data_IF_390323570548
#
_entry.id   IF_390323570548
#
_cell.length_a   1.000
_cell.length_b   1.000
_cell.length_c   1.000
_cell.angle_alpha   90.00
_cell.angle_beta   90.00
_cell.angle_gamma   90.00
#
_symmetry.space_group_name_H-M   'P 1'
#
loop_
_entity.id
_entity.type
_entity.pdbx_description
1 polymer ?
#
# COMPACT_ATOMS: atom_id res chain seq x y z
N UNK A 1 38.92 74.28 -46.96
CA UNK A 1 39.13 72.86 -46.41
C UNK A 1 37.92 72.62 -45.33
N UNK A 2 37.51 73.40 -44.62
CA UNK A 2 36.57 73.04 -43.00
C UNK A 2 35.06 72.81 -44.10
N UNK A 3 34.80 73.03 -44.83
CA UNK A 3 33.36 72.64 -45.33
C UNK A 3 33.25 71.49 -45.82
N UNK A 4 34.17 70.72 -45.93
CA UNK A 4 34.07 69.38 -46.33
C UNK A 4 34.12 68.05 -45.41
N UNK A 5 34.71 68.83 -44.06
CA UNK A 5 35.09 68.17 -42.88
C UNK A 5 33.48 68.03 -41.93
N UNK A 6 32.44 69.22 -41.69
CA UNK A 6 31.52 68.96 -41.34
C UNK A 6 30.58 68.38 -42.07
N UNK A 7 30.41 68.10 -43.41
CA UNK A 7 29.69 67.00 -44.37
C UNK A 7 29.98 65.99 -44.04
N UNK A 8 30.88 65.16 -44.06
CA UNK A 8 31.02 63.73 -43.79
C UNK A 8 30.89 63.80 -42.71
N UNK A 9 30.81 64.09 -41.32
CA UNK A 9 30.51 64.51 -40.17
C UNK A 9 28.79 63.94 -39.75
N UNK A 10 28.23 65.14 -40.27
CA UNK A 10 26.71 65.46 -40.80
C UNK A 10 26.21 63.65 -41.15
N UNK A 11 26.59 63.50 -42.38
CA UNK A 11 26.53 62.08 -43.01
C UNK A 11 26.69 60.81 -42.48
N UNK A 12 27.74 60.56 -41.38
CA UNK A 12 28.22 59.80 -40.68
C UNK A 12 26.92 59.99 -39.30
N UNK A 13 26.96 60.99 -38.64
CA UNK A 13 25.46 61.08 -37.37
C UNK A 13 24.70 60.71 -38.19
N UNK A 14 23.95 60.99 -39.16
CA UNK A 14 22.60 60.52 -39.90
C UNK A 14 22.57 59.05 -40.16
N UNK A 15 23.42 58.42 -40.39
CA UNK A 15 23.97 56.76 -40.72
C UNK A 15 23.72 56.39 -39.74
N UNK A 16 24.35 56.69 -38.37
CA UNK A 16 24.16 56.36 -37.56
C UNK A 16 22.59 56.28 -36.44
N UNK A 17 22.67 57.59 -36.78
CA UNK A 17 21.21 57.55 -36.13
C UNK A 17 19.94 57.11 -36.35
N UNK A 18 20.11 56.75 -38.00
CA UNK A 18 19.12 55.82 -38.93
C UNK A 18 19.43 54.04 -38.21
N UNK A 19 20.58 53.89 -38.29
CA UNK A 19 21.28 52.34 -38.04
C UNK A 19 20.86 52.30 -36.27
N UNK A 20 20.67 53.00 -35.74
CA UNK A 20 20.40 53.09 -34.41
C UNK A 20 18.80 53.03 -34.53
N UNK A 21 18.11 53.77 -35.35
CA UNK A 21 16.20 53.85 -35.14
C UNK A 21 15.95 52.40 -35.48
N UNK A 22 16.22 52.07 -36.65
CA UNK A 22 16.03 50.49 -36.85
C UNK A 22 16.15 48.95 -36.00
N UNK A 23 17.32 49.53 -34.92
CA UNK A 23 18.04 48.38 -33.95
C UNK A 23 16.35 48.63 -33.40
N UNK A 24 16.35 49.85 -33.15
CA UNK A 24 15.16 50.07 -32.11
C UNK A 24 13.88 49.66 -31.88
N UNK A 25 13.88 50.00 -33.72
CA UNK A 25 12.77 49.08 -34.42
C UNK A 25 12.40 47.58 -33.78
N UNK A 26 13.51 46.89 -34.72
CA UNK A 26 13.80 45.68 -33.91
C UNK A 26 13.68 45.11 -32.42
N UNK A 27 14.23 45.67 -31.90
CA UNK A 27 13.90 45.13 -30.37
C UNK A 27 12.60 45.50 -29.81
N UNK A 28 12.03 46.39 -30.33
CA UNK A 28 10.65 47.04 -29.66
C UNK A 28 9.88 45.86 -30.52
N UNK A 29 10.14 45.59 -31.65
CA UNK A 29 9.18 44.38 -32.03
C UNK A 29 9.34 42.92 -31.68
N UNK A 30 10.89 42.42 -31.31
CA UNK A 30 11.37 41.51 -30.25
C UNK A 30 10.19 41.80 -29.21
N UNK A 31 10.50 42.22 -28.35
CA UNK A 31 9.74 42.61 -27.34
C UNK A 31 8.01 42.71 -26.99
N UNK A 32 7.57 43.22 -28.27
CA UNK A 32 6.32 42.88 -28.21
C UNK A 32 6.02 41.45 -28.44
N UNK A 33 6.61 41.01 -29.19
CA UNK A 33 6.47 39.49 -29.40
C UNK A 33 6.68 38.26 -28.46
N UNK A 34 8.05 39.05 -27.38
CA UNK A 34 7.86 38.22 -25.97
C UNK A 34 7.08 38.23 -25.03
N UNK A 35 5.99 39.24 -25.29
CA UNK A 35 4.85 39.94 -24.71
C UNK A 35 3.61 38.77 -24.53
N UNK A 36 3.63 39.27 -26.08
CA UNK A 36 2.39 38.30 -27.14
C UNK A 36 2.18 36.69 -26.60
N UNK A 37 3.83 36.38 -26.47
CA UNK A 37 3.87 35.04 -26.07
C UNK A 37 4.05 34.49 -24.91
N UNK A 38 4.11 35.76 -23.46
CA UNK A 38 3.72 35.19 -22.48
C UNK A 38 2.76 35.60 -21.95
N UNK A 39 2.09 36.28 -22.66
CA UNK A 39 -0.04 36.14 -22.48
C UNK A 39 -0.39 34.82 -23.00
N UNK A 40 0.19 34.54 -23.90
CA UNK A 40 -0.53 32.92 -24.76
C UNK A 40 -0.15 31.83 -24.07
N UNK A 41 0.48 32.38 -23.20
CA UNK A 41 1.41 30.89 -21.68
C UNK A 41 0.90 30.59 -20.52
N UNK A 42 -0.38 31.71 -20.02
CA UNK A 42 -1.17 31.67 -19.50
C UNK A 42 -1.50 30.57 -19.29
N UNK A 43 -1.88 29.37 -18.05
CA UNK A 43 -2.71 28.23 -18.18
C UNK A 43 -4.12 28.66 -17.86
N UNK A 44 -4.93 27.94 -19.30
CA UNK A 44 -6.19 28.13 -18.88
C UNK A 44 -6.97 27.50 -17.88
N UNK A 45 -7.50 28.12 -16.82
CA UNK A 45 -8.70 27.04 -15.74
C UNK A 45 -9.65 26.89 -16.57
N UNK A 46 -9.68 25.47 -16.18
CA UNK A 46 -10.41 24.69 -16.68
C UNK A 46 -12.06 24.04 -15.55
N UNK A 47 -11.57 24.93 -14.48
CA UNK A 47 -12.37 24.52 -13.39
C UNK A 47 -12.46 24.92 -11.82
N UNK A 48 -13.03 24.85 -10.79
CA UNK A 48 -12.83 25.58 -9.28
C UNK A 48 -13.01 24.08 -8.39
N UNK A 49 -11.97 24.34 -7.49
CA UNK A 49 -12.32 22.69 -6.60
C UNK A 49 -12.51 23.62 -5.22
N UNK A 50 -13.80 23.10 -4.28
CA UNK A 50 -14.37 23.31 -3.73
C UNK A 50 -14.17 22.67 -2.39
N UNK A 51 -13.65 22.94 -1.23
CA UNK A 51 -13.35 22.09 0.21
C UNK A 51 -14.61 21.76 0.97
N UNK A 52 -15.79 22.98 0.69
CA UNK A 52 -16.70 22.72 1.34
C UNK A 52 -17.93 23.05 0.06
N UNK A 53 -19.11 22.32 0.22
CA UNK A 53 -19.81 21.96 -1.40
C UNK A 53 -21.17 21.30 -1.12
N UNK A 54 -22.17 21.37 -1.09
CA UNK A 54 -23.38 20.86 -0.53
C UNK A 54 -23.59 19.51 -1.46
N UNK A 55 -22.93 18.89 -2.52
CA UNK A 55 -22.32 17.76 -3.12
C UNK A 55 -21.44 17.18 -2.41
N UNK A 56 -20.78 17.46 -1.56
CA UNK A 56 -19.71 16.80 -0.09
C UNK A 56 -21.01 16.56 0.32
N UNK A 57 -21.69 17.17 1.70
CA UNK A 57 -22.69 16.94 2.00
C UNK A 57 -23.72 15.69 1.61
N UNK A 58 -23.84 15.69 0.43
CA UNK A 58 -24.52 14.75 -0.15
C UNK A 58 -24.16 13.25 -0.23
N UNK A 59 -22.77 13.46 -0.82
CA UNK A 59 -21.81 11.95 -0.67
C UNK A 59 -22.07 11.52 0.65
N UNK A 60 -21.42 12.25 1.84
CA UNK A 60 -21.34 11.82 3.15
C UNK A 60 -22.68 11.43 3.96
N UNK A 61 -24.05 12.36 3.60
CA UNK A 61 -25.03 11.30 3.75
C UNK A 61 -25.43 10.52 3.16
N UNK A 62 -25.35 9.91 2.17
CA UNK A 62 -25.29 8.56 1.06
C UNK A 62 -24.43 7.82 1.90
N UNK A 63 -23.40 8.15 2.30
CA UNK A 63 -22.57 7.33 2.99
C UNK A 63 -22.73 6.60 4.36
N UNK A 64 -23.48 8.19 4.99
CA UNK A 64 -23.88 7.49 6.09
C UNK A 64 -25.05 6.86 6.35
N UNK A 65 -26.17 6.76 4.75
CA UNK A 65 -27.03 6.03 5.38
C UNK A 65 -26.92 4.55 4.62
N UNK A 66 -25.88 4.34 4.01
CA UNK A 66 -25.57 3.07 4.01
C UNK A 66 -24.86 2.70 5.09
N UNK A 67 -23.90 2.54 6.10
CA UNK A 67 -23.40 2.24 7.00
C UNK A 67 -24.42 1.92 8.21
N UNK A 68 -25.39 2.88 8.44
CA UNK A 68 -26.58 3.00 9.35
C UNK A 68 -27.49 1.64 8.98
N UNK A 69 -27.31 1.31 7.77
CA UNK A 69 -28.10 0.34 6.90
C UNK A 69 -29.38 0.95 6.61
N UNK A 70 -29.44 2.20 6.81
CA UNK A 70 -30.92 2.61 5.79
C UNK A 70 -30.44 3.02 4.23
N UNK A 71 -31.10 1.69 4.03
CA UNK A 71 -30.71 1.39 2.10
C UNK A 71 -31.59 1.78 1.01
N UNK A 72 -32.70 2.48 2.16
CA UNK A 72 -33.92 3.24 1.05
C UNK A 72 -33.43 4.33 1.05
N UNK A 73 -33.39 5.00 1.85
CA UNK A 73 -32.17 6.23 1.97
C UNK A 73 -31.28 6.71 1.34
N UNK A 74 -30.42 5.62 1.37
CA UNK A 74 -28.94 5.34 0.74
C UNK A 74 -29.55 5.56 -0.90
N UNK A 75 -30.07 4.46 -1.28
CA UNK A 75 -30.40 4.39 -2.78
C UNK A 75 -31.29 5.36 -2.91
N UNK A 76 -32.53 6.05 -2.59
CA UNK A 76 -32.45 7.51 -2.95
C UNK A 76 -31.48 8.73 -3.32
N UNK A 77 -30.48 8.51 -2.99
CA UNK A 77 -29.00 9.31 -3.84
C UNK A 77 -28.45 9.01 -4.82
N UNK A 78 -29.09 7.34 -5.20
CA UNK A 78 -28.64 7.31 -6.77
C UNK A 78 -29.79 7.51 -7.95
N UNK A 79 -29.08 8.00 -8.75
CA UNK A 79 -29.76 8.11 -10.08
C UNK A 79 -30.29 6.63 -10.94
N UNK A 80 -31.45 6.78 -11.72
CA UNK A 80 -31.72 5.87 -12.38
C UNK A 80 -30.96 5.22 -13.40
N UNK A 81 -30.22 5.72 -13.54
CA UNK A 81 -28.89 5.21 -14.71
C UNK A 81 -27.55 5.23 -13.97
N UNK A 82 -27.51 5.29 -12.95
CA UNK A 82 -26.33 5.09 -11.68
C UNK A 82 -25.55 3.77 -12.48
N UNK A 83 -24.19 4.02 -12.41
CA UNK A 83 -23.00 3.17 -12.79
C UNK A 83 -22.13 3.21 -11.30
N UNK A 84 -21.78 2.40 -11.24
CA UNK A 84 -20.16 2.31 -10.39
C UNK A 84 -19.38 1.37 -11.36
N UNK A 85 -17.74 1.76 -11.25
CA UNK A 85 -16.85 1.20 -11.98
C UNK A 85 -15.77 0.98 -11.08
N UNK A 86 -14.99 -0.04 -11.04
CA UNK A 86 -13.32 -0.32 -11.00
C UNK A 86 -12.54 0.77 -11.53
N UNK A 87 -12.29 1.39 -10.88
CA UNK A 87 -11.31 2.14 -11.04
C UNK A 87 -9.42 1.15 -11.54
N UNK A 88 -9.22 0.55 -11.25
CA UNK A 88 -8.02 -0.25 -11.58
C UNK A 88 -8.08 -1.44 -12.52
N UNK A 89 -9.91 -1.52 -12.95
CA UNK A 89 -10.02 -2.75 -13.70
C UNK A 89 -9.43 -2.59 -14.87
N UNK A 90 -9.24 -3.70 -15.88
CA UNK A 90 -7.99 -3.71 -17.06
C UNK A 90 -9.07 -3.73 -17.71
N UNK A 91 -10.30 -4.05 -18.21
CA UNK A 91 -11.49 -4.17 -19.14
C UNK A 91 -11.97 -2.35 -19.71
N UNK A 92 -11.32 -1.71 -20.43
CA UNK A 92 -11.68 -0.44 -20.33
C UNK A 92 -13.21 -0.46 -21.03
N UNK A 93 -13.94 -1.47 -21.44
CA UNK A 93 -15.20 -1.29 -21.96
C UNK A 93 -16.27 -2.24 -21.25
N UNK A 94 -15.63 -2.40 -19.42
CA UNK A 94 -16.46 -2.02 -18.91
C UNK A 94 -17.48 -1.57 -18.55
N UNK A 95 -18.89 -1.87 -18.60
CA UNK A 95 -20.37 -1.42 -18.26
C UNK A 95 -20.74 -0.52 -16.65
N UNK A 96 -19.73 -1.17 -15.63
CA UNK A 96 -19.83 -0.74 -14.39
C UNK A 96 -21.26 -1.75 -13.64
N UNK A 97 -21.17 -1.64 -12.85
CA UNK A 97 -22.54 -1.97 -12.10
C UNK A 97 -23.43 -1.20 -12.04
N UNK A 98 -24.83 -1.52 -12.32
CA UNK A 98 -26.00 -1.23 -12.34
C UNK A 98 -26.45 -0.83 -11.08
N UNK A 99 -27.28 0.53 -10.74
CA UNK A 99 -27.99 0.63 -9.35
C UNK A 99 -28.62 -0.87 -8.58
N UNK A 100 -29.28 -1.39 -9.56
CA UNK A 100 -29.57 -2.76 -8.74
C UNK A 100 -28.60 -3.33 -7.90
N UNK A 101 -27.29 -3.85 -9.11
CA UNK A 101 -26.39 -4.49 -8.44
C UNK A 101 -25.59 -3.96 -7.50
N UNK A 102 -25.43 -2.63 -7.32
CA UNK A 102 -24.63 -1.51 -6.30
C UNK A 102 -25.41 -1.95 -4.78
N UNK A 103 -26.68 -1.63 -5.31
CA UNK A 103 -27.76 -2.12 -3.98
C UNK A 103 -27.87 -2.87 -3.38
N UNK A 104 -27.89 -4.39 -4.05
CA UNK A 104 -27.64 -6.14 -3.25
C UNK A 104 -26.15 -5.79 -2.76
N UNK A 105 -25.22 -5.32 -3.89
CA UNK A 105 -23.88 -4.82 -2.84
C UNK A 105 -23.76 -4.09 -1.44
N UNK A 106 -24.08 -3.28 -1.60
CA UNK A 106 -24.60 -2.48 -0.33
C UNK A 106 -25.21 -3.39 1.12
N UNK A 107 -26.65 -3.79 0.47
CA UNK A 107 -27.00 -4.95 1.10
C UNK A 107 -26.30 -6.12 1.95
N UNK A 108 -25.56 -6.82 0.96
CA UNK A 108 -24.23 -7.22 1.36
C UNK A 108 -23.60 -7.61 2.50
N UNK A 109 -23.02 -5.93 2.35
CA UNK A 109 -22.21 -5.25 3.26
C UNK A 109 -22.85 -4.80 4.65
N UNK A 110 -24.15 -4.56 4.59
CA UNK A 110 -25.09 -4.14 5.90
C UNK A 110 -25.29 -5.36 6.78
N UNK A 111 -25.93 -6.47 5.87
CA UNK A 111 -25.95 -7.97 6.79
C UNK A 111 -25.06 -9.13 7.33
N UNK A 112 -23.79 -9.10 6.19
CA UNK A 112 -22.68 -9.54 6.49
C UNK A 112 -21.61 -9.18 7.08
N UNK A 113 -21.56 -7.94 7.68
CA UNK A 113 -20.27 -7.31 8.42
C UNK A 113 -20.73 -7.08 9.67
N UNK A 114 -20.17 -7.45 10.43
CA UNK A 114 -19.85 -6.51 11.84
C UNK A 114 -19.12 -5.47 11.85
N UNK A 115 -19.79 -4.64 12.80
CA UNK A 115 -18.38 -3.09 12.59
C UNK A 115 -18.59 -2.44 11.14
N UNK A 116 -19.37 -2.22 10.50
CA UNK A 116 -19.00 -1.90 9.29
C UNK A 116 -19.38 -0.31 8.91
N UNK A 117 -17.87 0.30 8.42
CA UNK A 117 -17.82 1.63 8.47
C UNK A 117 -17.04 1.92 7.41
N UNK A 118 -17.49 3.66 7.18
CA UNK A 118 -16.29 3.91 6.24
C UNK A 118 -15.95 5.39 7.12
N UNK A 119 -14.73 5.33 7.20
CA UNK A 119 -14.41 6.48 7.46
C UNK A 119 -13.25 7.36 6.71
N UNK A 120 -13.21 8.32 7.09
CA UNK A 120 -12.42 9.41 6.19
C UNK A 120 -10.90 8.94 6.42
N UNK A 121 -10.05 9.20 5.85
CA UNK A 121 -8.27 8.41 6.09
C UNK A 121 -7.97 10.02 7.15
N UNK A 122 -7.43 9.45 7.67
CA UNK A 122 -6.47 10.47 8.46
C UNK A 122 -5.58 11.74 7.40
N UNK A 123 -5.58 13.31 7.79
CA UNK A 123 -5.55 14.07 7.33
C UNK A 123 -5.88 14.48 5.27
N UNK A 124 -6.95 13.21 5.16
CA UNK A 124 -7.88 13.61 3.87
C UNK A 124 -8.81 14.58 4.06
N UNK A 125 -9.86 15.21 2.97
CA UNK A 125 -10.72 15.76 3.16
C UNK A 125 -11.30 15.66 1.86
N UNK A 126 -12.65 15.23 1.65
CA UNK A 126 -13.05 15.47 0.69
C UNK A 126 -13.33 16.72 -0.04
N UNK A 127 -13.09 16.59 -1.45
CA UNK A 127 -13.23 17.64 -2.22
C UNK A 127 -14.48 17.59 -3.29
N UNK A 128 -15.02 18.85 -4.19
CA UNK A 128 -15.75 19.22 -5.38
C UNK A 128 -15.11 19.59 -6.21
N UNK A 129 -15.01 19.13 -7.11
CA UNK A 129 -14.57 19.36 -8.62
C UNK A 129 -15.64 20.02 -9.84
N UNK A 130 -15.43 21.56 -10.14
CA UNK A 130 -16.59 21.79 -11.10
C UNK A 130 -15.33 22.17 -12.12
N UNK A 131 -15.72 21.21 -13.25
CA UNK A 131 -15.29 21.52 -14.49
C UNK A 131 -16.32 22.39 -15.03
N UNK A 132 -15.37 23.18 -16.03
CA UNK A 132 -16.00 24.17 -17.27
C UNK A 132 -16.22 23.40 -18.26
N UNK A 133 -15.35 22.35 -18.48
CA UNK A 133 -15.13 22.13 -19.88
C UNK A 133 -16.39 20.67 -20.27
N UNK A 134 -17.51 20.51 -20.47
CA UNK A 134 -18.44 19.23 -20.08
C UNK A 134 -19.16 19.94 -19.14
N UNK A 135 -19.10 20.82 -18.41
CA UNK A 135 -20.13 20.69 -16.91
C UNK A 135 -20.45 19.54 -16.24
N UNK A 136 -19.68 19.32 -15.35
CA UNK A 136 -19.38 18.29 -14.67
C UNK A 136 -19.04 18.50 -12.94
N UNK A 137 -19.93 17.94 -12.37
CA UNK A 137 -19.63 18.14 -10.83
C UNK A 137 -18.93 16.82 -10.06
N UNK A 138 -17.90 16.64 -9.73
CA UNK A 138 -17.16 15.72 -9.28
C UNK A 138 -17.20 15.78 -7.67
N UNK A 139 -17.65 14.67 -6.53
CA UNK A 139 -16.87 14.75 -5.32
C UNK A 139 -15.63 13.65 -5.32
N UNK A 140 -14.81 13.70 -4.63
CA UNK A 140 -13.88 12.91 -4.46
C UNK A 140 -13.91 12.81 -3.01
N UNK A 141 -13.51 11.12 -2.73
CA UNK A 141 -13.15 11.08 -1.00
C UNK A 141 -11.73 10.09 -0.71
N UNK A 142 -11.40 9.92 -0.19
CA UNK A 142 -10.14 9.13 0.30
C UNK A 142 -10.67 8.64 2.01
N UNK A 143 -11.28 7.35 2.23
CA UNK A 143 -11.63 6.58 3.03
C UNK A 143 -11.23 5.65 3.16
N UNK A 144 -11.93 4.76 4.60
CA UNK A 144 -11.11 3.73 4.75
C UNK A 144 -12.44 2.79 5.10
N UNK A 145 -12.73 1.12 4.58
CA UNK A 145 -13.63 0.51 4.35
C UNK A 145 -12.82 -0.42 5.32
N UNK A 146 -13.97 -0.88 6.63
CA UNK A 146 -13.45 -1.76 7.92
C UNK A 146 -15.00 -2.34 7.88
N UNK A 147 -14.79 -3.62 8.14
CA UNK A 147 -15.74 -4.59 9.10
C UNK A 147 -14.98 -5.87 8.99
N UNK A 148 -16.10 -6.85 9.78
CA UNK A 148 -15.72 -7.99 10.02
C UNK A 148 -16.73 -9.02 9.63
N UNK A 149 -16.55 -9.95 9.00
CA UNK A 149 -17.78 -10.78 8.53
C UNK A 149 -17.87 -11.68 9.52
N UNK A 150 -19.61 -11.52 9.37
CA UNK A 150 -19.81 -12.43 10.49
C UNK A 150 -19.81 -14.15 10.63
N UNK A 151 -19.78 -14.42 9.59
CA UNK A 151 -20.16 -16.40 9.21
C UNK A 151 -18.23 -16.27 9.55
N UNK A 152 -17.34 -15.82 8.66
CA UNK A 152 -16.21 -15.97 8.39
C UNK A 152 -15.31 -15.50 9.74
N UNK A 153 -15.43 -14.49 10.38
CA UNK A 153 -14.57 -13.39 11.39
C UNK A 153 -13.35 -12.76 10.54
N UNK A 154 -13.70 -13.31 9.04
CA UNK A 154 -12.45 -12.48 8.15
C UNK A 154 -12.55 -10.57 8.53
N UNK A 155 -11.81 -10.20 8.83
CA UNK A 155 -11.61 -8.75 8.76
C UNK A 155 -11.41 -8.22 7.35
N UNK A 156 -11.91 -7.05 7.06
CA UNK A 156 -11.78 -6.38 5.88
C UNK A 156 -11.26 -4.70 6.28
N UNK A 157 -10.26 -4.45 5.91
CA UNK A 157 -9.68 -3.22 5.99
C UNK A 157 -8.57 -2.47 5.03
N UNK A 158 -9.33 -1.43 4.63
CA UNK A 158 -8.52 -1.55 3.44
C UNK A 158 -8.74 0.46 2.81
N UNK A 159 -7.77 1.07 2.56
CA UNK A 159 -8.22 2.34 2.22
C UNK A 159 -9.09 2.03 0.57
N UNK A 160 -9.75 3.43 0.55
CA UNK A 160 -10.79 3.51 -0.77
C UNK A 160 -11.15 4.99 -1.15
N UNK A 161 -10.63 4.67 -2.88
CA UNK A 161 -11.10 6.49 -3.38
C UNK A 161 -11.95 6.30 -4.10
N UNK A 162 -12.56 7.43 -4.04
CA UNK A 162 -14.28 7.36 -4.53
C UNK A 162 -14.14 8.63 -5.24
N UNK A 163 -14.65 8.34 -6.71
CA UNK A 163 -15.02 9.71 -7.51
C UNK A 163 -16.22 9.36 -7.77
N UNK A 164 -17.03 10.63 -7.21
CA UNK A 164 -18.59 10.46 -7.37
C UNK A 164 -19.17 11.48 -8.34
N UNK A 165 -19.92 11.23 -9.88
CA UNK A 165 -20.24 11.94 -10.62
C UNK A 165 -21.75 12.58 -10.34
N UNK A 166 -21.74 13.68 -9.87
CA UNK A 166 -23.01 14.55 -9.67
C UNK A 166 -23.82 14.63 -11.04
N UNK A 167 -25.36 14.61 -10.67
CA UNK A 167 -26.14 14.44 -11.91
C UNK A 167 -26.37 16.38 -12.21
N UNK A 168 -26.62 16.68 -13.26
CA UNK A 168 -26.62 18.07 -13.10
C UNK A 168 -27.59 19.14 -12.80
N UNK A 169 -28.66 18.13 -12.23
CA UNK A 169 -29.52 18.85 -11.54
C UNK A 169 -29.33 18.76 -9.49
N UNK A 170 -27.72 18.61 -9.69
CA UNK A 170 -27.13 18.05 -7.96
C UNK A 170 -28.08 17.51 -7.16
N UNK A 171 -28.69 17.06 -7.74
CA UNK A 171 -29.82 15.91 -7.00
C UNK A 171 -29.75 14.74 -6.24
N UNK A 172 -28.50 14.10 -7.44
CA UNK A 172 -27.91 12.15 -7.19
C UNK A 172 -27.03 12.63 -7.33
N UNK A 173 -26.43 11.33 -7.17
CA UNK A 173 -24.99 10.31 -7.47
C UNK A 173 -25.44 9.70 -8.85
N UNK A 174 -24.47 10.18 -10.24
CA UNK A 174 -24.96 9.18 -11.35
C UNK A 174 -23.91 8.11 -11.84
N UNK A 175 -22.68 8.32 -11.49
CA UNK A 175 -21.38 7.29 -11.18
C UNK A 175 -20.85 7.62 -10.57
N UNK A 176 -19.93 6.20 -10.03
CA UNK A 176 -18.99 6.14 -9.05
C UNK A 176 -17.87 5.40 -9.63
N UNK A 177 -16.40 6.11 -9.68
CA UNK A 177 -15.23 5.21 -9.91
C UNK A 177 -14.75 4.86 -8.59
N UNK A 178 -14.07 3.61 -8.02
CA UNK A 178 -13.75 3.46 -6.84
C UNK A 178 -12.38 2.29 -7.21
N UNK A 179 -11.85 3.24 -6.34
CA UNK A 179 -9.90 2.54 -6.24
C UNK A 179 -9.99 2.06 -4.93
N UNK A 180 -9.40 0.73 -4.91
CA UNK A 180 -9.10 0.06 -3.88
C UNK A 180 -8.55 -1.35 -3.96
N UNK A 181 -7.57 -1.62 -3.05
CA UNK A 181 -7.09 -3.00 -3.06
C UNK A 181 -7.73 -4.11 -2.95
N UNK A 182 -7.67 -4.88 -4.15
CA UNK A 182 -7.99 -6.15 -4.55
C UNK A 182 -7.92 -7.33 -4.04
N UNK A 183 -6.63 -6.80 -3.14
CA UNK A 183 -6.15 -8.23 -2.25
C UNK A 183 -7.47 -8.20 -0.94
N UNK A 184 -7.89 -7.57 -0.60
CA UNK A 184 -8.77 -7.31 0.33
C UNK A 184 -10.21 -8.18 0.22
N UNK A 185 -10.47 -7.51 -0.57
CA UNK A 185 -11.88 -8.59 -1.48
C UNK A 185 -11.38 -10.46 -1.60
N UNK A 186 -10.19 -10.45 -1.76
CA UNK A 186 -9.39 -12.13 -2.16
C UNK A 186 -9.67 -12.64 -0.60
N UNK A 187 -8.96 -11.98 -0.33
CA UNK A 187 -9.04 -12.34 1.39
C UNK A 187 -10.34 -13.01 2.18
N UNK A 188 -11.25 -11.94 1.61
CA UNK A 188 -12.60 -12.28 2.39
C UNK A 188 -13.11 -13.00 1.81
N UNK A 189 -13.04 -13.06 0.81
CA UNK A 189 -13.53 -14.59 -0.40
C UNK A 189 -13.26 -15.58 0.04
N UNK A 190 -11.61 -16.13 -0.15
CA UNK A 190 -11.03 -17.16 0.16
C UNK A 190 -11.13 -17.53 1.93
N UNK A 191 -11.84 -16.49 2.68
CA UNK A 191 -12.66 -17.00 3.87
C UNK A 191 -13.65 -17.89 4.07
N UNK A 192 -14.52 -17.80 2.99
CA UNK A 192 -15.04 -18.98 2.82
C UNK A 192 -15.01 -20.20 2.16
N UNK A 193 -13.78 -20.47 1.67
CA UNK A 193 -13.09 -21.77 1.09
C UNK A 193 -13.13 -22.43 2.25
N UNK A 194 -13.53 -23.64 2.31
CA UNK A 194 -13.03 -24.88 3.16
C UNK A 194 -11.90 -25.24 2.86
N UNK A 195 -10.96 -25.47 3.90
CA UNK A 195 -9.88 -25.09 3.90
C UNK A 195 -9.84 -27.36 3.45
N UNK A 196 -9.22 -28.21 2.44
CA UNK A 196 -8.77 -29.32 2.81
C UNK A 196 -7.63 -29.70 3.85
N UNK A 197 -7.87 -30.89 4.44
CA UNK A 197 -6.68 -31.39 5.54
C UNK A 197 -5.39 -31.10 4.79
N UNK A 198 -4.25 -30.98 5.06
CA UNK A 198 -2.59 -31.16 4.26
C UNK A 198 -2.55 -32.58 4.87
N UNK A 199 -1.36 -32.88 5.02
CA UNK A 199 -0.71 -33.70 5.27
C UNK A 199 0.63 -33.32 6.39
N UNK A 200 0.70 -34.20 7.88
CA UNK A 200 1.95 -34.02 8.32
C UNK A 200 2.44 -35.24 8.55
N UNK A 201 4.00 -34.88 7.86
CA UNK A 201 4.89 -35.64 8.17
C UNK A 201 6.09 -35.71 9.92
N UNK A 202 6.45 -36.48 10.34
CA UNK A 202 7.26 -36.50 11.37
C UNK A 202 8.43 -37.17 11.38
N UNK A 203 8.94 -37.78 9.63
CA UNK A 203 10.27 -37.60 8.98
C UNK A 203 9.98 -36.91 7.79
N UNK A 204 10.26 -36.29 7.44
CA UNK A 204 11.11 -35.22 6.09
C UNK A 204 12.05 -34.69 5.75
N UNK A 205 12.53 -34.16 4.91
CA UNK A 205 13.67 -33.88 4.53
C UNK A 205 13.48 -32.57 4.83
N UNK A 206 13.09 -31.84 5.15
CA UNK A 206 12.28 -30.56 4.99
C UNK A 206 12.78 -30.27 6.96
N UNK A 207 12.07 -31.22 7.95
CA UNK A 207 13.09 -31.66 9.35
C UNK A 207 14.17 -31.73 9.44
N UNK A 208 14.55 -32.64 8.15
CA UNK A 208 16.47 -32.48 8.46
C UNK A 208 17.32 -31.28 8.13
N UNK A 209 16.22 -30.61 7.22
CA UNK A 209 16.73 -29.29 7.01
C UNK A 209 17.03 -28.60 8.14
N UNK A 210 16.03 -28.27 8.90
CA UNK A 210 15.58 -27.33 10.20
C UNK A 210 16.72 -27.89 11.09
N UNK A 211 17.00 -29.60 11.53
CA UNK A 211 17.98 -30.05 12.36
C UNK A 211 19.43 -29.31 11.85
N UNK A 212 19.61 -29.59 10.44
CA UNK A 212 20.89 -29.11 10.44
C UNK A 212 21.58 -27.66 10.78
N UNK A 213 20.91 -26.85 10.19
CA UNK A 213 20.67 -25.50 10.41
C UNK A 213 20.87 -25.30 11.69
N UNK A 214 19.63 -25.90 12.88
CA UNK A 214 19.81 -25.71 14.32
C UNK A 214 21.59 -26.19 14.82
N UNK A 215 21.92 -27.07 14.18
CA UNK A 215 23.11 -27.96 15.03
C UNK A 215 24.17 -27.02 14.64
N UNK A 216 24.19 -26.70 13.39
CA UNK A 216 25.32 -25.47 12.64
C UNK A 216 25.22 -24.33 13.70
N UNK A 217 24.03 -23.76 13.49
CA UNK A 217 23.87 -22.52 14.45
C UNK A 217 24.61 -22.75 16.28
N UNK A 218 23.85 -23.60 16.72
CA UNK A 218 24.74 -24.08 18.13
C UNK A 218 26.36 -24.25 18.03
N UNK A 219 26.75 -24.79 16.78
CA UNK A 219 28.51 -25.21 17.16
C UNK A 219 29.09 -23.70 16.23
N UNK A 220 27.75 -23.13 16.13
CA UNK A 220 28.82 -21.47 15.43
C UNK A 220 29.33 -21.46 13.99
N UNK A 221 28.65 -22.34 12.77
CA UNK A 221 29.03 -22.66 11.64
C UNK A 221 27.76 -21.74 11.70
N UNK A 222 27.79 -20.52 11.58
CA UNK A 222 26.60 -19.55 11.19
C UNK A 222 26.28 -19.60 9.38
N UNK A 223 27.54 -19.67 8.90
CA UNK A 223 27.51 -19.73 7.64
C UNK A 223 26.90 -20.74 6.83
N UNK A 224 26.95 -21.56 7.18
CA UNK A 224 26.81 -23.15 6.99
C UNK A 224 24.60 -23.24 7.84
N UNK A 225 24.44 -22.47 9.05
CA UNK A 225 22.96 -22.26 9.02
C UNK A 225 22.52 -21.36 8.32
N UNK A 226 22.66 -20.42 7.71
CA UNK A 226 22.06 -19.26 6.61
C UNK A 226 21.85 -19.87 5.28
N UNK A 227 23.05 -20.69 5.11
CA UNK A 227 22.92 -20.87 3.94
C UNK A 227 21.36 -22.19 3.19
N UNK A 228 21.01 -22.60 4.30
CA UNK A 228 19.51 -23.37 4.39
C UNK A 228 18.55 -22.39 3.95
N UNK A 229 18.69 -20.84 3.92
CA UNK A 229 17.52 -20.13 3.69
C UNK A 229 17.92 -19.77 2.25
N UNK A 230 16.66 -19.29 1.65
CA UNK A 230 16.96 -18.36 0.53
C UNK A 230 17.58 -16.82 0.69
N UNK A 231 17.85 -16.30 -0.40
CA UNK A 231 18.48 -14.96 -0.37
C UNK A 231 17.38 -13.91 0.22
N UNK A 232 16.72 -14.02 -0.46
CA UNK A 232 15.51 -13.03 0.20
C UNK A 232 14.52 -13.16 1.69
N UNK A 233 15.03 -14.39 2.62
CA UNK A 233 14.58 -15.00 3.83
C UNK A 233 14.49 -13.88 4.14
N UNK A 234 13.11 -14.33 4.81
CA UNK A 234 12.17 -12.96 6.10
C UNK A 234 12.64 -13.60 7.42
N UNK A 235 12.73 -12.67 8.48
CA UNK A 235 12.86 -12.92 9.90
C UNK A 235 12.09 -12.61 10.72
N UNK A 236 11.17 -13.35 11.24
CA UNK A 236 10.19 -12.88 12.28
C UNK A 236 10.35 -12.95 14.18
N UNK A 237 10.40 -12.11 14.42
CA UNK A 237 10.78 -12.24 15.91
C UNK A 237 9.97 -11.65 16.93
N UNK A 238 8.87 -12.77 18.38
CA UNK A 238 8.52 -12.05 18.72
C UNK A 238 8.69 -10.93 19.75
N UNK A 239 9.67 -10.60 19.87
CA UNK A 239 10.42 -9.76 20.69
C UNK A 239 10.88 -8.40 19.84
N UNK A 240 10.68 -8.48 18.69
CA UNK A 240 10.69 -7.19 17.84
C UNK A 240 9.38 -6.70 16.71
N UNK A 241 9.48 -5.66 16.58
CA UNK A 241 8.54 -4.66 16.16
C UNK A 241 8.50 -4.70 14.38
N UNK A 242 9.61 -5.25 13.98
CA UNK A 242 9.43 -5.39 12.54
C UNK A 242 10.02 -6.63 11.91
N UNK A 243 9.73 -7.23 11.02
CA UNK A 243 10.64 -8.39 9.66
C UNK A 243 11.77 -7.77 9.52
N UNK A 244 13.04 -8.72 9.77
CA UNK A 244 14.65 -8.24 9.36
C UNK A 244 15.04 -9.50 8.16
N UNK A 245 15.79 -8.54 7.69
CA UNK A 245 16.57 -9.33 6.90
C UNK A 245 17.72 -10.21 7.27
N UNK A 246 18.49 -11.28 6.45
CA UNK A 246 19.38 -12.18 6.76
C UNK A 246 20.69 -10.98 7.39
N UNK A 247 21.08 -9.88 6.93
CA UNK A 247 21.88 -9.12 7.71
C UNK A 247 21.35 -8.41 8.83
N UNK A 248 20.34 -7.72 8.98
CA UNK A 248 20.01 -7.12 10.22
C UNK A 248 19.93 -8.73 11.35
N UNK A 249 19.39 -10.08 11.02
CA UNK A 249 19.08 -10.63 12.33
C UNK A 249 20.56 -11.57 12.51
N UNK A 250 21.33 -11.59 11.72
CA UNK A 250 23.05 -12.14 11.81
C UNK A 250 23.68 -11.18 12.85
N UNK A 251 23.43 -9.71 12.74
CA UNK A 251 23.66 -8.51 13.28
C UNK A 251 23.29 -8.71 14.84
N UNK A 252 22.03 -9.06 15.20
CA UNK A 252 20.98 -9.01 16.32
C UNK A 252 21.71 -10.76 16.63
N UNK A 253 21.66 -11.54 16.33
CA UNK A 253 22.24 -13.06 16.57
C UNK A 253 23.85 -12.73 17.60
N UNK A 254 24.67 -12.66 16.55
CA UNK A 254 25.90 -11.57 16.83
C UNK A 254 25.68 -11.03 18.19
N UNK A 255 25.12 -10.13 18.03
CA UNK A 255 25.03 -9.25 19.59
C UNK A 255 24.60 -10.37 20.78
N UNK A 256 23.15 -10.93 20.71
CA UNK A 256 23.15 -11.62 21.79
C UNK A 256 24.34 -12.52 21.97
N UNK A 257 25.09 -13.49 21.48
CA UNK A 257 25.85 -14.30 21.76
C UNK A 257 27.34 -13.95 22.33
N UNK A 258 27.51 -12.25 21.96
CA UNK A 258 28.74 -11.66 22.80
C UNK A 258 28.69 -11.57 23.80
N UNK A 259 27.22 -11.85 24.58
CA UNK A 259 27.08 -11.91 25.98
C UNK A 259 26.64 -13.22 26.64
N UNK A 260 26.68 -14.11 25.66
CA UNK A 260 26.03 -15.75 25.66
C UNK A 260 26.49 -16.62 25.32
N UNK A 261 26.91 -18.00 25.84
CA UNK A 261 27.71 -18.87 25.41
C UNK A 261 26.19 -20.07 24.89
N UNK A 262 26.09 -20.76 23.90
CA UNK A 262 25.34 -22.05 23.89
C UNK A 262 26.19 -22.70 24.41
N UNK A 263 25.61 -24.27 25.25
CA UNK A 263 26.54 -24.92 26.41
C UNK A 263 25.65 -26.25 25.75
N UNK A 264 24.37 -26.11 25.45
CA UNK A 264 23.87 -27.49 24.26
C UNK A 264 22.55 -26.60 23.62
N UNK A 265 21.93 -27.50 22.93
CA UNK A 265 20.51 -27.23 22.20
C UNK A 265 20.13 -28.58 22.17
N UNK A 266 19.00 -29.02 22.80
CA UNK A 266 18.29 -30.18 22.45
C UNK A 266 16.63 -29.63 21.93
N UNK A 267 16.35 -30.97 20.81
CA UNK A 267 15.01 -30.71 20.92
C UNK A 267 13.58 -30.77 21.67
N UNK A 268 13.02 -30.63 21.75
CA UNK A 268 11.69 -30.78 22.98
C UNK A 268 10.71 -31.44 21.63
N UNK A 269 10.26 -32.30 21.88
CA UNK A 269 9.33 -33.09 21.29
C UNK A 269 9.78 -33.52 20.13
N UNK A 270 8.68 -33.55 19.06
CA UNK A 270 8.88 -33.92 17.45
C UNK A 270 8.89 -32.70 16.64
N UNK A 271 9.86 -32.41 15.43
CA UNK A 271 9.64 -31.43 14.54
C UNK A 271 8.56 -32.06 13.58
N UNK A 272 7.68 -31.52 13.41
CA UNK A 272 6.51 -31.81 12.28
C UNK A 272 6.68 -31.27 11.37
N UNK A 273 6.71 -31.85 9.97
CA UNK A 273 6.38 -31.18 8.60
C UNK A 273 5.05 -31.07 8.03
N UNK A 274 4.07 -30.27 7.68
CA UNK A 274 3.12 -29.93 7.14
C UNK A 274 2.99 -29.21 5.77
N UNK A 275 2.42 -29.86 4.76
CA UNK A 275 1.89 -29.62 3.88
C UNK A 275 -0.08 -29.26 3.87
N UNK A 276 0.05 -28.14 3.68
CA UNK A 276 -1.32 -27.67 2.98
C UNK A 276 -1.66 -27.65 2.41
N UNK A 277 -2.87 -28.23 1.30
CA UNK A 277 -3.08 -28.53 0.07
C UNK A 277 -3.78 -27.01 -0.22
N UNK A 278 -4.19 -25.98 0.76
CA UNK A 278 -4.21 -24.15 0.63
C UNK A 278 -2.69 -23.89 0.39
N UNK A 279 -3.04 -22.85 -1.05
CA UNK A 279 -1.55 -22.23 -1.18
C UNK A 279 -0.50 -22.67 -1.19
N UNK A 280 -0.59 -24.27 -1.46
CA UNK A 280 0.87 -25.05 -1.68
C UNK A 280 1.95 -24.92 -0.42
N UNK A 281 1.26 -24.25 1.00
CA UNK A 281 2.28 -23.77 2.27
C UNK A 281 2.95 -24.94 2.59
N UNK A 282 4.40 -25.33 2.83
CA UNK A 282 5.30 -26.19 3.18
C UNK A 282 5.81 -25.35 4.46
N UNK A 283 5.55 -25.97 5.90
CA UNK A 283 5.91 -25.26 7.04
C UNK A 283 6.63 -26.55 7.86
N UNK A 284 7.64 -26.47 8.49
CA UNK A 284 8.54 -27.28 9.62
C UNK A 284 7.90 -26.00 10.72
N UNK A 285 7.31 -26.93 12.01
CA UNK A 285 7.11 -26.36 13.12
C UNK A 285 8.16 -27.25 13.99
N UNK A 286 8.94 -26.76 15.02
CA UNK A 286 10.08 -27.59 16.09
C UNK A 286 10.10 -26.62 17.24
N UNK A 287 10.90 -27.90 18.60
CA UNK A 287 10.55 -26.90 19.51
C UNK A 287 12.40 -27.05 20.00
N UNK A 288 12.84 -26.49 20.73
CA UNK A 288 14.08 -26.10 21.02
C UNK A 288 14.58 -25.74 22.48
N UNK A 289 15.44 -26.06 22.93
CA UNK A 289 15.69 -26.07 24.58
C UNK A 289 17.27 -25.53 24.37
N UNK A 290 17.92 -23.90 23.66
CA UNK A 290 19.14 -23.83 24.25
C UNK A 290 19.27 -23.61 26.01
N UNK A 291 20.51 -24.08 26.18
CA UNK A 291 21.06 -23.87 27.44
C UNK A 291 22.00 -23.53 27.13
N UNK A 292 21.92 -22.38 27.66
CA UNK A 292 22.89 -21.23 27.72
C UNK A 292 23.43 -20.72 28.73
N UNK A 293 24.66 -20.64 29.13
CA UNK A 293 25.78 -19.65 30.17
C UNK A 293 25.99 -18.40 29.94
N UNK A 294 25.36 -17.36 30.69
CA UNK A 294 26.21 -15.75 30.51
C UNK A 294 27.49 -15.36 30.53
N UNK A 295 28.67 -14.95 29.94
CA UNK A 295 29.53 -14.87 30.15
C UNK A 295 30.36 -13.97 31.19
N UNK A 296 29.40 -12.81 31.62
CA UNK A 296 29.56 -12.33 32.77
C UNK A 296 29.65 -12.87 34.40
N UNK A 297 28.94 -13.73 34.44
CA UNK A 297 28.55 -14.20 35.72
C UNK A 297 27.86 -15.65 35.99
N UNK A 298 28.15 -16.28 35.01
CA UNK A 298 28.19 -18.04 34.58
C UNK A 298 26.67 -18.61 34.89
N UNK A 299 26.08 -17.43 34.64
CA UNK A 299 24.17 -17.39 34.76
C UNK A 299 23.43 -18.29 33.96
N UNK A 300 23.39 -19.44 34.17
CA UNK A 300 23.05 -20.66 33.20
C UNK A 300 21.43 -20.32 33.59
N UNK A 301 20.78 -20.58 31.68
CA UNK A 301 19.32 -20.76 31.66
C UNK A 301 19.40 -21.25 30.75
N UNK A 302 18.00 -22.13 30.44
CA UNK A 302 17.66 -22.80 29.94
C UNK A 302 16.09 -21.87 29.10
N UNK A 303 16.20 -21.68 27.50
CA UNK A 303 15.42 -20.36 26.89
C UNK A 303 14.71 -21.77 25.92
N UNK A 304 13.74 -21.74 25.73
CA UNK A 304 12.87 -22.59 25.04
C UNK A 304 12.25 -21.37 23.85
N UNK A 305 12.58 -22.35 22.57
CA UNK A 305 12.25 -21.54 21.66
C UNK A 305 11.44 -22.46 20.68
N UNK A 306 10.41 -21.80 19.78
CA UNK A 306 9.64 -22.60 19.29
C UNK A 306 9.64 -21.76 17.64
N UNK A 307 9.96 -22.55 17.05
CA UNK A 307 10.23 -22.21 15.21
C UNK A 307 9.07 -22.52 14.34
N UNK A 308 8.36 -21.62 13.67
CA UNK A 308 7.78 -22.41 12.26
C UNK A 308 8.70 -21.37 11.29
N UNK A 309 9.24 -22.40 10.44
CA UNK A 309 9.97 -22.57 8.99
C UNK A 309 9.58 -22.65 7.92
N UNK A 310 8.53 -21.54 6.82
CA UNK A 310 8.27 -21.81 5.69
C UNK A 310 9.62 -22.23 4.72
N UNK A 311 8.98 -22.99 3.75
CA UNK A 311 9.60 -23.54 2.74
C UNK A 311 9.43 -23.44 1.29
N UNK A 312 10.26 -22.89 0.57
CA UNK A 312 9.98 -23.50 -0.93
C UNK A 312 10.18 -24.55 -1.29
N UNK A 313 9.79 -24.93 -3.07
CA UNK A 313 9.59 -26.22 -3.78
C UNK A 313 11.01 -26.64 -3.30
N UNK A 314 12.43 -26.13 -3.84
CA UNK A 314 13.74 -26.65 -3.52
C UNK A 314 14.34 -26.77 -2.14
N UNK A 315 13.49 -27.12 -0.98
CA UNK A 315 13.59 -27.20 0.46
C UNK A 315 14.30 -26.45 1.09
N UNK A 316 14.46 -24.87 0.85
CA UNK A 316 15.14 -24.45 0.89
C UNK A 316 13.91 -23.12 1.82
N UNK A 317 14.56 -22.41 3.09
CA UNK A 317 13.82 -21.54 4.01
C UNK A 317 13.57 -20.09 3.57
N UNK A 318 12.19 -19.72 3.37
CA UNK A 318 11.75 -18.43 2.81
C UNK A 318 11.79 -17.69 3.91
N UNK A 319 10.90 -18.05 4.77
CA UNK A 319 10.35 -17.39 6.17
C UNK A 319 11.12 -18.62 7.57
N UNK A 320 11.19 -17.26 8.45
CA UNK A 320 11.62 -17.91 10.04
C UNK A 320 10.37 -16.93 10.92
N UNK A 321 9.67 -17.52 11.87
CA UNK A 321 9.09 -16.84 12.66
C UNK A 321 9.53 -17.60 14.21
N UNK A 322 9.88 -16.59 14.83
CA UNK A 322 10.32 -17.44 16.18
C UNK A 322 10.04 -16.78 17.31
N UNK A 323 9.68 -17.37 18.53
CA UNK A 323 8.65 -17.42 19.42
C UNK A 323 9.41 -18.10 21.01
N UNK A 324 9.76 -16.80 21.73
CA UNK A 324 10.68 -16.88 22.81
C UNK A 324 10.94 -15.61 24.13
N UNK A 325 11.09 -16.08 24.64
CA UNK A 325 11.16 -15.01 26.06
C UNK A 325 11.90 -14.26 26.09
N UNK A 326 12.34 -13.19 25.53
CA UNK A 326 13.99 -12.47 26.16
C UNK A 326 14.12 -12.15 27.55
N UNK A 327 12.84 -11.68 28.14
CA UNK A 327 13.32 -11.79 29.66
C UNK A 327 14.40 -12.38 30.23
N UNK A 328 14.21 -13.87 29.38
CA UNK A 328 15.42 -14.63 30.50
C UNK A 328 16.52 -14.62 30.18
N UNK A 329 17.21 -13.80 29.32
CA UNK A 329 18.15 -13.51 29.35
C UNK A 329 18.88 -11.93 29.36
N UNK A 330 17.97 -11.53 30.59
CA UNK A 330 18.22 -10.42 31.14
C UNK A 330 19.03 -10.32 32.26
#
# INVERSE_FOLDING_TARGET
>A
KNHTYLKVCFINFYYIYFKFKNIMKKITFILIALITFSVSAQKKKNGTVFVEHPAIDMVESFQNAWISGDLDKAKSFLAEDFRIFNGVGLNKNAKGWTKTQFVGNMTWWVNNMDYFQIKRSEGAYPDAIEYKEGDQLWVQTWDHLYGVNKNTGAKFDAPVHRLYLISNDNKSIKAVQEYTNEASFINMRDSYAERENGKIYINHENINTVRKLMYAFANGDVDKAFGFFTENATYIDSNESKEMNEEEIRARDAKLLSGWNITSLDESGYPDYLEYDWRDSKVVQSWWNFTMVRQSDDKKVVLPVFYLDDFDNDGKITQRNAYWNATLLK
#
